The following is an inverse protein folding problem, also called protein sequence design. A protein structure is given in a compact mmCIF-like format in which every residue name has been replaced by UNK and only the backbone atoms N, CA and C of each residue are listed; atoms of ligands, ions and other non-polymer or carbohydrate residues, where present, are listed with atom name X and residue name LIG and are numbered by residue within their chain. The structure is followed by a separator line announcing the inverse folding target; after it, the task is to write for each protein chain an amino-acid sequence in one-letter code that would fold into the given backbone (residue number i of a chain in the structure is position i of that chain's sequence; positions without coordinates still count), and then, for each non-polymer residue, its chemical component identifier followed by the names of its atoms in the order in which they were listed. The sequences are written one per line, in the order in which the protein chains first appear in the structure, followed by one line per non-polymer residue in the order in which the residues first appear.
data_IF_466157126028
#
_entry.id   IF_466157126028
#
_cell.length_a   1.000
_cell.length_b   1.000
_cell.length_c   1.000
_cell.angle_alpha   90.00
_cell.angle_beta   90.00
_cell.angle_gamma   90.00
#
_symmetry.space_group_name_H-M   'P 1'
#
loop_
_entity.id
_entity.type
_entity.pdbx_description
1 polymer ?
#
# COMPACT_ATOMS: atom_id res chain seq x y z
N UNK A 1 -13.95 -0.57 -27.44
CA UNK A 1 -12.60 -0.53 -27.59
C UNK A 1 -11.71 -0.33 -27.03
N UNK A 2 -10.72 -0.94 -26.24
CA UNK A 2 -9.81 -0.20 -25.37
C UNK A 2 -8.87 0.05 -26.42
N UNK A 3 -8.54 1.10 -26.76
CA UNK A 3 -7.47 1.74 -27.75
C UNK A 3 -5.66 1.77 -27.22
N UNK A 4 -5.55 0.28 -26.60
CA UNK A 4 -4.52 -0.13 -25.62
C UNK A 4 -3.80 -1.36 -26.71
N UNK A 5 -2.95 -1.13 -27.33
CA UNK A 5 -2.45 -2.70 -28.00
C UNK A 5 -2.02 -3.05 -27.05
N UNK A 6 -1.85 -4.22 -26.97
CA UNK A 6 -1.13 -5.62 -25.76
C UNK A 6 0.29 -5.51 -26.11
N UNK A 7 1.46 -5.20 -24.85
CA UNK A 7 2.08 -5.15 -24.49
C UNK A 7 2.61 -3.65 -24.64
N UNK A 8 1.61 -2.67 -24.79
CA UNK A 8 2.04 -1.70 -24.84
C UNK A 8 2.46 -0.48 -23.29
N UNK A 9 3.39 0.03 -22.99
CA UNK A 9 3.90 1.24 -21.80
C UNK A 9 2.74 1.96 -22.12
N UNK A 10 2.57 2.36 -20.50
CA UNK A 10 1.54 3.53 -20.72
C UNK A 10 2.30 4.49 -19.79
N UNK A 11 3.03 5.81 -20.12
CA UNK A 11 3.49 6.66 -18.77
C UNK A 11 2.61 7.70 -18.62
N UNK A 12 2.52 7.76 -17.71
CA UNK A 12 1.65 9.16 -17.03
C UNK A 12 2.31 10.28 -16.63
N UNK A 13 2.39 11.41 -17.17
CA UNK A 13 2.91 12.91 -16.30
C UNK A 13 2.02 13.53 -15.85
N UNK A 14 2.27 13.74 -14.86
CA UNK A 14 1.21 14.36 -13.50
C UNK A 14 2.43 16.30 -13.86
N UNK A 15 1.42 17.18 -13.96
CA UNK A 15 1.40 18.25 -13.84
C UNK A 15 3.20 18.80 -13.01
N UNK A 16 3.25 18.53 -12.04
CA UNK A 16 4.02 19.30 -10.98
C UNK A 16 5.45 18.20 -11.56
N UNK A 17 5.61 17.07 -11.36
CA UNK A 17 6.37 16.16 -11.80
C UNK A 17 7.30 16.55 -13.01
N UNK A 18 6.74 16.83 -14.04
CA UNK A 18 7.04 17.08 -15.54
C UNK A 18 6.80 18.65 -16.42
N UNK A 19 6.21 19.34 -15.35
CA UNK A 19 6.10 21.01 -15.73
C UNK A 19 5.21 21.70 -17.01
N UNK A 20 4.41 20.51 -17.06
CA UNK A 20 3.46 20.36 -17.91
C UNK A 20 2.96 22.44 -18.86
N UNK A 21 2.94 22.59 -19.87
CA UNK A 21 2.91 24.10 -20.26
C UNK A 21 1.38 24.42 -20.12
N UNK A 22 0.71 23.82 -19.94
CA UNK A 22 -0.81 23.72 -19.52
C UNK A 22 -0.72 24.82 -17.57
N UNK A 23 0.38 24.32 -16.96
CA UNK A 23 0.21 25.06 -15.39
C UNK A 23 1.67 25.57 -15.19
N UNK A 24 2.70 25.40 -16.05
CA UNK A 24 3.82 25.80 -15.48
C UNK A 24 4.64 26.38 -16.89
N UNK A 25 4.79 27.63 -16.41
CA UNK A 25 5.96 28.45 -17.42
C UNK A 25 7.57 27.54 -17.33
N UNK A 26 7.79 28.15 -18.70
CA UNK A 26 9.42 27.28 -18.83
C UNK A 26 10.39 27.71 -17.68
N UNK A 27 10.42 28.76 -17.44
CA UNK A 27 10.90 29.83 -16.06
C UNK A 27 10.42 29.88 -14.80
N UNK A 28 9.66 28.67 -14.62
CA UNK A 28 9.71 28.59 -13.07
C UNK A 28 10.21 26.97 -12.74
N UNK A 29 10.88 27.37 -11.52
CA UNK A 29 11.62 26.00 -10.58
C UNK A 29 11.00 25.27 -10.07
N UNK A 30 10.69 23.92 -10.71
CA UNK A 30 10.25 23.16 -9.89
C UNK A 30 11.09 22.34 -9.20
N UNK A 31 10.82 22.05 -7.65
CA UNK A 31 12.43 21.87 -6.60
C UNK A 31 13.74 22.56 -7.22
N UNK A 32 14.76 21.13 -7.65
CA UNK A 32 15.97 21.89 -8.27
C UNK A 32 16.76 22.23 -9.42
N UNK A 33 15.34 22.22 -10.59
CA UNK A 33 15.54 22.69 -11.77
C UNK A 33 14.53 23.72 -12.51
N UNK A 34 14.81 23.68 -13.88
CA UNK A 34 13.54 24.64 -14.43
C UNK A 34 13.06 23.83 -15.00
N UNK A 35 11.65 23.78 -15.40
CA UNK A 35 10.41 23.10 -15.89
C UNK A 35 10.58 23.23 -17.38
N UNK A 36 11.77 23.90 -18.33
CA UNK A 36 12.54 23.70 -19.47
C UNK A 36 13.33 22.03 -19.19
N UNK A 37 14.53 22.20 -18.41
CA UNK A 37 15.30 20.82 -18.46
C UNK A 37 14.53 19.92 -18.03
N UNK A 38 13.36 20.26 -17.09
CA UNK A 38 12.90 18.73 -16.65
C UNK A 38 11.80 18.34 -18.26
N UNK A 39 11.33 18.93 -18.98
CA UNK A 39 10.91 18.25 -20.49
C UNK A 39 12.12 18.15 -21.28
N UNK A 40 13.04 18.20 -21.12
CA UNK A 40 14.07 18.07 -22.41
C UNK A 40 14.56 16.94 -21.62
N UNK A 41 14.82 16.55 -20.38
CA UNK A 41 15.26 15.09 -19.83
C UNK A 41 14.45 13.92 -20.12
N UNK A 42 12.78 14.83 -20.05
CA UNK A 42 12.00 13.68 -20.13
C UNK A 42 11.55 13.13 -21.87
N UNK A 43 11.76 14.34 -22.60
CA UNK A 43 11.70 13.82 -24.29
C UNK A 43 13.14 12.71 -24.42
N UNK A 44 14.03 13.23 -23.66
CA UNK A 44 15.17 12.24 -23.88
C UNK A 44 15.35 10.89 -23.19
N UNK A 45 14.33 10.67 -22.29
CA UNK A 45 13.73 9.24 -21.97
C UNK A 45 13.03 8.86 -22.68
N UNK A 46 12.12 9.35 -22.91
CA UNK A 46 11.07 9.38 -23.85
C UNK A 46 11.09 8.82 -25.10
N UNK A 47 12.46 9.58 -25.69
CA UNK A 47 13.58 8.93 -27.22
C UNK A 47 13.71 7.55 -27.10
N UNK A 48 14.60 7.23 -25.94
CA UNK A 48 15.30 6.31 -25.49
C UNK A 48 14.33 5.21 -25.61
N UNK A 49 13.50 5.11 -24.67
CA UNK A 49 11.87 4.43 -24.29
C UNK A 49 11.37 3.90 -25.99
N UNK A 50 11.23 5.04 -26.57
CA UNK A 50 10.04 4.59 -27.80
C UNK A 50 11.02 3.57 -28.87
N UNK A 51 12.41 3.69 -28.78
CA UNK A 51 13.08 2.74 -29.38
C UNK A 51 12.72 1.36 -29.05
N UNK A 52 12.32 1.07 -27.97
CA UNK A 52 12.38 -0.37 -27.14
C UNK A 52 11.24 -0.73 -27.50
N UNK A 53 10.29 -0.07 -26.94
CA UNK A 53 9.15 -0.18 -26.72
C UNK A 53 7.68 0.77 -27.42
N UNK A 54 6.91 -0.21 -27.42
CA UNK A 54 5.60 1.08 -28.37
C UNK A 54 5.19 2.08 -26.24
N UNK A 55 5.27 3.16 -26.35
CA UNK A 55 4.62 4.22 -25.09
C UNK A 55 3.51 5.10 -25.83
N UNK A 56 2.47 5.16 -24.92
CA UNK A 56 1.77 6.06 -25.10
C UNK A 56 1.97 6.71 -23.38
N UNK A 57 2.10 7.98 -23.62
CA UNK A 57 2.09 8.95 -22.33
C UNK A 57 0.60 10.12 -22.55
N UNK A 58 0.22 9.54 -21.48
CA UNK A 58 -0.95 10.43 -20.74
C UNK A 58 -0.63 11.40 -19.71
N UNK A 59 -1.35 12.68 -20.49
CA UNK A 59 -0.89 13.53 -19.47
C UNK A 59 -2.33 13.93 -18.39
N UNK A 60 -1.81 13.99 -17.56
CA UNK A 60 -3.11 14.62 -16.02
C UNK A 60 -4.10 15.64 -16.59
N UNK A 61 -4.17 16.40 -17.62
CA UNK A 61 -4.76 17.49 -18.07
C UNK A 61 -6.13 16.62 -19.25
N UNK A 62 -5.30 15.53 -19.87
CA UNK A 62 -5.88 14.49 -20.61
C UNK A 62 -7.29 13.66 -19.77
N UNK A 63 -6.57 13.01 -18.69
CA UNK A 63 -7.38 12.59 -17.71
C UNK A 63 -8.48 13.14 -17.06
N UNK A 64 -8.21 14.56 -16.77
CA UNK A 64 -9.28 15.22 -16.36
C UNK A 64 -10.03 15.88 -16.93
N UNK A 65 -9.47 16.10 -18.08
CA UNK A 65 -10.53 15.99 -19.30
C UNK A 65 -11.76 15.37 -19.38
N UNK A 66 -10.97 13.60 -20.01
CA UNK A 66 -11.61 12.79 -19.83
C UNK A 66 -12.62 11.91 -19.10
N UNK A 67 -12.27 12.30 -17.47
CA UNK A 67 -12.99 12.43 -16.35
C UNK A 67 -14.23 13.73 -16.38
N UNK A 68 -13.78 14.57 -16.77
CA UNK A 68 -15.36 15.12 -17.42
C UNK A 68 -16.12 14.69 -18.33
N UNK A 69 -15.93 14.68 -19.51
CA UNK A 69 -16.38 13.78 -20.25
C UNK A 69 -17.27 12.15 -20.15
N UNK A 70 -16.51 11.21 -19.47
CA UNK A 70 -16.90 9.85 -19.32
C UNK A 70 -17.30 9.66 -18.03
N UNK A 71 -18.16 10.14 -17.52
CA UNK A 71 -19.03 9.25 -16.38
C UNK A 71 -18.84 7.92 -15.71
N UNK A 72 -18.77 7.11 -16.33
CA UNK A 72 -17.87 5.66 -16.59
C UNK A 72 -16.62 5.92 -15.74
N UNK A 73 -15.39 6.20 -16.43
CA UNK A 73 -14.17 6.71 -16.05
C UNK A 73 -14.28 7.38 -14.50
N UNK A 74 -15.08 8.27 -14.34
CA UNK A 74 -15.17 9.00 -13.02
C UNK A 74 -15.52 8.53 -12.15
N UNK A 75 -16.78 7.82 -11.99
CA UNK A 75 -17.57 6.66 -11.16
C UNK A 75 -15.80 5.44 -10.69
N UNK A 76 -15.69 4.84 -11.80
CA UNK A 76 -14.35 4.15 -11.34
C UNK A 76 -13.45 4.69 -10.85
N UNK A 77 -13.11 5.60 -10.85
CA UNK A 77 -12.04 6.13 -10.32
C UNK A 77 -12.39 7.13 -8.35
N UNK A 78 -13.58 6.98 -8.24
CA UNK A 78 -14.51 7.37 -6.89
C UNK A 78 -14.23 6.06 -6.35
N UNK A 79 -15.25 5.45 -7.30
CA UNK A 79 -15.05 4.06 -6.20
C UNK A 79 -13.72 2.86 -5.96
N UNK A 80 -12.43 3.75 -6.77
CA UNK A 80 -11.37 2.77 -6.66
C UNK A 80 -10.42 2.87 -5.19
N UNK A 81 -10.87 2.31 -4.03
CA UNK A 81 -9.96 1.99 -3.17
C UNK A 81 -8.39 1.92 -3.41
N UNK A 82 -7.82 2.57 -3.32
CA UNK A 82 -6.16 2.24 -3.24
C UNK A 82 -6.40 1.08 -1.75
N UNK A 83 -6.46 -0.12 -1.89
CA UNK A 83 -5.70 -1.26 -1.09
C UNK A 83 -4.65 -0.99 -0.60
N UNK A 84 -3.56 -0.78 -1.26
CA UNK A 84 -2.10 -0.47 -1.13
C UNK A 84 -1.33 -2.03 -1.25
N UNK A 85 -0.71 -1.84 -0.90
CA UNK A 85 -0.08 -3.21 -0.14
C UNK A 85 -0.14 -3.93 0.96
N UNK A 86 -0.11 -5.14 1.45
CA UNK A 86 -0.60 -5.95 2.54
C UNK A 86 0.52 -5.22 3.22
N UNK A 87 0.67 -4.27 4.66
CA UNK A 87 1.78 -4.18 5.27
C UNK A 87 2.01 -4.92 6.80
N UNK A 88 2.39 -6.02 6.23
CA UNK A 88 2.83 -6.98 7.31
C UNK A 88 3.38 -6.63 8.43
N UNK A 89 4.44 -5.78 8.46
CA UNK A 89 5.47 -4.91 9.78
C UNK A 89 4.65 -4.34 10.72
N UNK A 90 3.54 -3.95 9.81
CA UNK A 90 2.58 -2.74 11.10
C UNK A 90 1.54 -4.32 11.96
N UNK A 91 1.87 -5.45 11.59
CA UNK A 91 1.03 -7.03 11.88
C UNK A 91 2.14 -7.30 13.47
N UNK A 92 3.10 -6.90 12.98
CA UNK A 92 4.29 -7.93 13.78
C UNK A 92 4.42 -7.03 15.01
N UNK A 93 4.04 -7.38 16.35
CA UNK A 93 4.90 -6.41 17.61
C UNK A 93 4.52 -7.45 18.51
N UNK A 94 5.22 -7.65 19.82
CA UNK A 94 5.63 -7.76 20.74
C UNK A 94 4.54 -6.95 21.88
N UNK A 95 4.05 -7.53 23.03
CA UNK A 95 3.77 -6.55 24.13
C UNK A 95 4.74 -6.79 25.34
N UNK A 96 5.14 -4.96 25.19
CA UNK A 96 5.64 -4.31 26.44
C UNK A 96 5.03 -3.81 27.17
N UNK A 97 4.52 -3.94 28.42
CA UNK A 97 4.36 -2.70 28.91
C UNK A 97 4.85 -2.02 29.86
N UNK A 98 4.73 -1.12 29.95
CA UNK A 98 6.01 -0.01 30.61
C UNK A 98 5.28 0.66 32.10
N UNK A 99 4.82 -0.66 32.77
CA UNK A 99 4.47 0.06 33.99
C UNK A 99 5.61 0.43 35.32
N UNK A 100 5.99 1.18 36.05
CA UNK A 100 6.63 1.91 37.08
C UNK A 100 5.70 1.07 38.14
N UNK A 101 6.08 -0.09 38.79
CA UNK A 101 5.24 -0.25 39.77
C UNK A 101 6.57 -0.47 41.20
N UNK A 102 5.51 1.03 42.08
CA UNK A 102 6.68 0.66 43.45
C UNK A 102 5.54 -0.06 44.15
N UNK A 103 6.25 -0.67 44.75
CA UNK A 103 5.42 -1.46 45.78
C UNK A 103 6.38 -1.14 47.41
N UNK A 104 5.71 -0.82 48.45
CA UNK A 104 6.42 -0.90 49.56
C UNK A 104 6.95 -1.95 50.01
N UNK A 105 7.57 -2.84 50.25
CA UNK A 105 8.47 -3.87 50.47
C UNK A 105 8.43 -4.56 51.77
N UNK A 106 7.90 -3.71 52.90
CA UNK A 106 7.97 -3.93 54.70
C UNK A 106 7.40 -5.28 54.33
N UNK A 107 7.84 -6.27 54.87
CA UNK A 107 7.97 -8.04 55.34
C UNK A 107 6.74 -8.36 54.24
N UNK A 108 6.93 -8.24 52.69
CA UNK A 108 6.96 -8.84 51.57
C UNK A 108 7.86 -9.53 50.69
N UNK A 109 7.35 -10.86 50.21
CA UNK A 109 8.77 -11.10 48.97
C UNK A 109 7.41 -10.64 47.87
N UNK A 110 8.60 -10.51 46.31
CA UNK A 110 8.26 -10.25 45.26
C UNK A 110 8.75 -11.54 44.80
N UNK A 111 8.03 -11.85 43.74
CA UNK A 111 8.13 -13.14 42.72
C UNK A 111 7.84 -12.48 41.54
N UNK A 112 8.70 -12.64 40.46
CA UNK A 112 8.66 -12.42 39.04
C UNK A 112 8.72 -14.04 38.02
N UNK A 113 7.59 -13.78 37.20
CA UNK A 113 7.42 -15.59 36.57
C UNK A 113 8.07 -15.06 35.39
N UNK A 114 8.95 -15.71 34.94
CA UNK A 114 9.39 -15.36 33.29
C UNK A 114 9.09 -16.76 32.87
N UNK A 115 8.88 -16.66 31.26
CA UNK A 115 8.54 -17.77 30.36
C UNK A 115 9.55 -18.11 29.78
N UNK A 116 10.30 -18.91 30.15
CA UNK A 116 11.50 -19.68 29.25
C UNK A 116 11.03 -20.32 28.11
N UNK A 117 11.94 -19.60 26.90
CA UNK A 117 11.10 -20.06 25.85
C UNK A 117 10.40 -19.85 25.24
N UNK A 118 9.66 -18.86 25.50
CA UNK A 118 7.98 -18.07 24.89
C UNK A 118 7.72 -18.26 23.33
N UNK A 119 9.16 -18.02 22.57
CA UNK A 119 8.88 -17.83 21.16
C UNK A 119 8.68 -19.82 20.81
N UNK A 120 9.90 -20.36 20.94
CA UNK A 120 9.40 -21.36 20.44
C UNK A 120 8.59 -22.19 20.99
N UNK A 121 7.99 -22.59 21.87
CA UNK A 121 7.01 -22.94 22.42
C UNK A 121 5.84 -22.52 21.70
N UNK A 122 5.27 -21.75 21.32
CA UNK A 122 4.34 -21.12 20.38
C UNK A 122 4.83 -21.98 19.02
N UNK A 123 6.11 -21.11 18.73
CA UNK A 123 6.08 -21.77 17.29
C UNK A 123 6.17 -23.80 16.86
N UNK A 124 6.29 -24.21 18.04
CA UNK A 124 5.69 -25.56 18.57
C UNK A 124 4.47 -26.19 18.19
N UNK A 125 3.22 -25.25 19.26
CA UNK A 125 2.61 -25.73 19.48
C UNK A 125 1.29 -25.03 18.78
N UNK A 126 1.35 -24.12 18.07
CA UNK A 126 0.53 -23.45 17.33
C UNK A 126 0.62 -23.52 15.83
N UNK A 127 -0.28 -22.94 15.20
CA UNK A 127 -0.75 -23.10 13.77
C UNK A 127 0.01 -21.85 13.08
N UNK A 128 0.82 -21.86 11.87
CA UNK A 128 1.06 -20.77 11.45
C UNK A 128 0.37 -20.85 9.75
N UNK A 129 0.66 -19.27 9.25
CA UNK A 129 -0.31 -19.45 8.09
C UNK A 129 1.30 -19.59 7.03
N UNK A 130 0.67 -20.93 6.02
CA UNK A 130 1.53 -21.24 5.41
C UNK A 130 1.78 -20.73 4.06
N UNK A 131 0.46 -20.36 3.87
CA UNK A 131 0.37 -19.82 2.40
C UNK A 131 0.22 -18.12 1.75
N UNK A 132 0.45 -17.77 0.70
CA UNK A 132 0.34 -16.33 0.59
C UNK A 132 -1.37 -15.74 1.12
N UNK A 133 -1.08 -14.46 1.35
CA UNK A 133 -2.45 -13.79 1.57
C UNK A 133 -3.27 -13.81 0.82
N UNK A 134 -4.81 -13.72 0.72
CA UNK A 134 -5.42 -13.75 -0.32
C UNK A 134 -6.59 -12.15 0.04
N UNK A 135 -7.04 -11.34 -0.69
CA UNK A 135 -8.15 -10.54 -0.46
C UNK A 135 -9.22 -11.14 -0.11
N UNK A 136 -9.83 -10.75 1.21
CA UNK A 136 -11.28 -10.86 1.25
C UNK A 136 -12.27 -9.98 1.89
N UNK A 137 -13.44 -9.63 0.88
CA UNK A 137 -14.10 -8.91 1.20
C UNK A 137 -14.56 -9.26 2.68
N UNK A 138 -14.92 -7.59 3.14
CA UNK A 138 -15.46 -7.65 4.78
C UNK A 138 -16.89 -8.28 4.98
N UNK A 139 -17.65 -7.99 3.98
CA UNK A 139 -18.98 -9.32 3.87
C UNK A 139 -19.17 -10.55 3.77
N UNK A 140 -17.97 -11.22 3.35
CA UNK A 140 -17.64 -12.29 3.42
C UNK A 140 -17.35 -13.19 4.62
N UNK A 141 -16.60 -12.24 5.68
CA UNK A 141 -16.10 -12.35 6.97
C UNK A 141 -17.08 -12.85 8.38
N UNK A 142 -18.11 -12.57 7.81
CA UNK A 142 -19.46 -12.53 9.06
C UNK A 142 -19.18 -13.87 9.43
N UNK A 143 -19.16 -14.75 8.09
CA UNK A 143 -19.73 -16.28 7.88
C UNK A 143 -17.97 -17.00 8.12
N UNK A 144 -17.26 -16.69 7.69
CA UNK A 144 -15.99 -17.52 7.88
C UNK A 144 -15.04 -17.29 8.64
N UNK A 145 -14.52 -17.98 9.86
CA UNK A 145 -13.42 -17.80 10.84
C UNK A 145 -13.36 -16.45 11.68
N UNK A 146 -14.22 -16.75 12.71
CA UNK A 146 -13.46 -16.03 13.87
C UNK A 146 -12.79 -16.66 14.64
N UNK A 147 -11.21 -16.79 14.96
CA UNK A 147 -10.59 -16.96 15.74
C UNK A 147 -10.84 -16.83 17.38
N UNK A 148 -12.12 -17.41 18.26
CA UNK A 148 -12.47 -17.13 19.34
C UNK A 148 -10.80 -17.23 20.42
N UNK A 149 -10.77 -16.33 20.56
CA UNK A 149 -9.29 -15.61 21.69
C UNK A 149 -9.51 -16.40 23.13
N UNK A 150 -11.03 -16.80 23.75
CA UNK A 150 -10.71 -16.99 24.66
C UNK A 150 -11.11 -18.59 24.94
N UNK A 151 -10.62 -19.73 23.39
CA UNK A 151 -10.98 -21.17 23.71
C UNK A 151 -9.92 -21.16 22.40
N UNK A 152 -8.96 -20.84 22.11
CA UNK A 152 -7.89 -21.34 20.97
C UNK A 152 -8.23 -22.69 20.46
N UNK A 153 -9.65 -22.68 19.90
CA UNK A 153 -9.97 -23.97 19.00
C UNK A 153 -10.71 -23.19 17.32
N UNK A 154 -10.07 -23.98 16.90
CA UNK A 154 -10.48 -23.64 15.34
C UNK A 154 -12.11 -24.60 15.21
N UNK A 155 -13.06 -23.91 15.59
CA UNK A 155 -15.16 -24.83 15.24
C UNK A 155 -14.83 -24.04 13.69
N UNK A 156 -15.09 -24.97 12.86
CA UNK A 156 -15.61 -24.71 11.48
C UNK A 156 -16.67 -24.85 11.93
N UNK A 157 -17.83 -23.85 11.69
CA UNK A 157 -19.32 -24.05 11.49
C UNK A 157 -19.68 -23.88 10.19
N UNK A 158 -20.35 -25.41 10.03
CA UNK A 158 -21.73 -25.78 9.00
C UNK A 158 -22.38 -24.77 8.47
#
# INVERSE_FOLDING_TARGET
MSDFDEGQIIEYHSFYWHAHECKYAGDLITGEATGAEIRERDEEKLKVLKEHYPIRVVWECEVDEELRQNQEMAQFFENYEDRGILQMDRALFGRTEVFQLEVNNKNKKLCYNDVVSLYPFIMKTHTYPIDPPREMNAAHYLHSVCINWKTADLKEVH
#
